data_IF_994332134152
#
_entry.id   IF_994332134152
#
_cell.length_a   1.000
_cell.length_b   1.000
_cell.length_c   1.000
_cell.angle_alpha   90.00
_cell.angle_beta   90.00
_cell.angle_gamma   90.00
#
_symmetry.space_group_name_H-M   'P 1'
#
loop_
_entity.id
_entity.type
_entity.pdbx_description
1 polymer ?
#
# COMPACT_ATOMS: atom_id res chain seq x y z
N UNK A 1 -7.92 -28.92 20.11
CA UNK A 1 -8.53 -27.99 21.10
C UNK A 1 -9.12 -27.23 21.16
N UNK A 2 -10.48 -27.17 22.30
CA UNK A 2 -11.88 -26.57 22.24
C UNK A 2 -11.53 -25.42 22.76
N UNK A 3 -11.85 -23.93 22.22
CA UNK A 3 -11.90 -23.02 22.47
C UNK A 3 -13.47 -22.21 22.12
N UNK A 4 -13.45 -21.23 22.92
CA UNK A 4 -14.98 -20.47 22.48
C UNK A 4 -14.11 -18.75 22.43
N UNK A 5 -14.81 -18.42 20.94
CA UNK A 5 -14.30 -17.11 20.15
C UNK A 5 -15.62 -16.49 20.02
N UNK A 6 -15.43 -15.08 20.92
CA UNK A 6 -17.01 -14.12 20.64
C UNK A 6 -16.66 -13.76 19.20
N UNK A 7 -17.69 -13.45 18.41
CA UNK A 7 -17.00 -12.85 16.79
C UNK A 7 -18.40 -11.44 16.66
N UNK A 8 -17.67 -10.51 16.10
CA UNK A 8 -18.83 -9.65 16.08
C UNK A 8 -19.97 -10.24 14.66
N UNK A 9 -20.94 -9.60 14.74
CA UNK A 9 -22.25 -10.05 13.96
C UNK A 9 -21.76 -10.01 12.54
N UNK A 10 -21.17 -9.31 11.71
CA UNK A 10 -20.88 -9.47 10.88
C UNK A 10 -19.70 -10.29 10.21
N UNK A 11 -18.53 -10.50 11.14
CA UNK A 11 -18.05 -11.05 11.32
C UNK A 11 -18.08 -12.71 10.85
N UNK A 12 -19.59 -13.03 12.23
CA UNK A 12 -19.96 -14.17 11.82
C UNK A 12 -20.50 -14.57 10.89
N UNK A 13 -21.51 -13.58 10.81
CA UNK A 13 -22.25 -13.74 9.03
C UNK A 13 -21.94 -14.08 7.96
N UNK A 14 -20.71 -13.20 7.74
CA UNK A 14 -19.54 -13.58 6.46
C UNK A 14 -19.08 -14.79 6.60
N UNK A 15 -18.62 -14.93 7.74
CA UNK A 15 -17.68 -16.94 8.19
C UNK A 15 -18.92 -17.75 7.82
N UNK A 16 -20.00 -17.42 8.07
CA UNK A 16 -21.31 -18.87 7.58
C UNK A 16 -21.94 -18.63 6.26
N UNK A 17 -21.93 -17.36 5.81
CA UNK A 17 -21.70 -17.40 4.00
C UNK A 17 -20.34 -18.26 3.06
N UNK A 18 -19.38 -18.27 3.58
CA UNK A 18 -18.06 -18.36 3.68
C UNK A 18 -18.26 -20.42 3.59
N UNK A 19 -18.87 -20.62 4.61
CA UNK A 19 -19.11 -22.05 5.30
C UNK A 19 -20.14 -22.66 3.86
N UNK A 20 -21.53 -22.07 3.93
CA UNK A 20 -22.32 -22.67 3.02
C UNK A 20 -21.40 -22.44 1.47
N UNK A 21 -21.04 -21.58 1.07
CA UNK A 21 -20.31 -21.50 -0.22
C UNK A 21 -19.56 -22.91 -0.28
N UNK A 22 -18.15 -22.79 0.47
CA UNK A 22 -17.34 -23.83 0.22
C UNK A 22 -18.33 -24.85 0.42
N UNK A 23 -19.10 -25.25 0.80
CA UNK A 23 -19.70 -26.75 1.82
C UNK A 23 -18.42 -27.20 3.25
N UNK A 24 -18.28 -26.48 3.64
CA UNK A 24 -17.00 -26.93 4.49
C UNK A 24 -17.49 -26.02 6.07
N UNK A 25 -17.39 -27.68 7.32
CA UNK A 25 -17.74 -27.16 8.33
C UNK A 25 -17.09 -25.78 8.71
N UNK A 26 -17.93 -24.90 9.49
CA UNK A 26 -17.87 -23.48 10.16
C UNK A 26 -16.16 -23.04 10.71
N UNK A 27 -15.82 -24.34 11.43
CA UNK A 27 -14.64 -24.37 12.45
C UNK A 27 -13.30 -24.66 11.11
N UNK A 28 -13.57 -25.59 10.17
CA UNK A 28 -12.48 -25.29 8.70
C UNK A 28 -12.50 -23.87 8.30
N UNK A 29 -13.81 -23.33 7.85
CA UNK A 29 -13.56 -22.13 7.41
C UNK A 29 -13.02 -21.07 8.21
N UNK A 30 -13.44 -20.98 9.35
CA UNK A 30 -12.82 -19.96 10.21
C UNK A 30 -11.15 -20.09 10.63
N UNK A 31 -11.00 -21.33 10.71
CA UNK A 31 -9.53 -21.78 11.00
C UNK A 31 -8.19 -21.53 9.51
N UNK A 32 -8.75 -21.74 8.54
CA UNK A 32 -8.30 -21.13 7.28
C UNK A 32 -8.46 -20.16 7.16
N UNK A 33 -9.46 -18.80 7.72
CA UNK A 33 -9.51 -17.76 7.55
C UNK A 33 -8.83 -17.12 8.49
N UNK A 34 -8.64 -17.45 9.80
CA UNK A 34 -7.52 -16.91 10.94
C UNK A 34 -6.49 -17.19 10.55
N UNK A 35 -5.72 -18.44 9.52
CA UNK A 35 -4.51 -18.88 9.72
C UNK A 35 -3.81 -17.52 8.05
N UNK A 36 -4.74 -17.45 7.10
CA UNK A 36 -4.55 -16.36 6.57
C UNK A 36 -4.42 -14.93 6.59
N UNK A 37 -5.59 -14.31 7.71
CA UNK A 37 -5.04 -13.48 8.01
C UNK A 37 -4.11 -13.17 9.07
N UNK A 38 -3.51 -14.16 9.88
CA UNK A 38 -2.48 -14.29 11.00
C UNK A 38 -1.54 -14.20 10.22
N UNK A 39 -1.22 -14.77 9.00
CA UNK A 39 -0.01 -14.76 8.28
C UNK A 39 0.12 -13.24 7.49
N UNK A 40 -0.76 -12.43 7.29
CA UNK A 40 -0.82 -11.22 6.58
C UNK A 40 -0.59 -10.27 8.15
N UNK A 41 -0.81 -10.47 8.99
CA UNK A 41 -0.52 -9.22 10.54
C UNK A 41 0.83 -9.57 11.03
N UNK A 42 0.85 -11.08 10.82
CA UNK A 42 2.30 -11.27 11.39
C UNK A 42 3.44 -10.85 10.80
N UNK A 43 3.37 -11.27 9.22
CA UNK A 43 4.29 -11.06 8.19
C UNK A 43 3.91 -10.16 7.17
N UNK A 44 3.94 -8.55 7.79
CA UNK A 44 3.50 -7.38 6.88
C UNK A 44 4.40 -7.39 5.67
N UNK A 45 3.86 -7.65 4.66
CA UNK A 45 4.94 -7.38 3.24
C UNK A 45 5.88 -6.42 3.58
N UNK A 46 6.90 -6.51 2.88
CA UNK A 46 8.28 -5.50 2.78
C UNK A 46 7.73 -4.48 2.11
N UNK A 47 7.93 -3.23 2.77
CA UNK A 47 7.02 -2.39 2.04
C UNK A 47 8.12 -1.65 0.83
N UNK A 48 7.59 -1.72 -0.60
CA UNK A 48 7.80 -1.58 -1.69
C UNK A 48 8.92 -0.30 -1.64
N UNK A 49 10.23 -0.57 -2.22
CA UNK A 49 11.59 0.54 -2.46
C UNK A 49 10.46 1.51 -3.22
N UNK A 50 10.72 2.40 -2.37
CA UNK A 50 10.33 4.15 -2.85
C UNK A 50 10.46 4.61 -4.48
N UNK A 51 10.13 4.56 -5.20
CA UNK A 51 10.40 5.07 -7.03
C UNK A 51 9.72 6.13 -7.38
N UNK A 52 10.57 7.41 -7.85
CA UNK A 52 10.13 8.36 -8.42
C UNK A 52 9.96 8.18 -9.96
N UNK A 53 9.04 8.33 -10.67
CA UNK A 53 8.92 8.05 -12.34
C UNK A 53 9.03 9.66 -12.91
N UNK A 54 10.34 10.12 -12.67
CA UNK A 54 11.10 11.28 -13.45
C UNK A 54 10.03 11.58 -14.89
N UNK A 55 10.17 12.61 -15.29
CA UNK A 55 9.37 13.54 -16.06
C UNK A 55 10.77 14.30 -16.89
N UNK A 56 11.06 14.00 -18.38
CA UNK A 56 11.93 14.48 -18.74
C UNK A 56 11.73 16.10 -18.76
N UNK A 57 11.97 17.22 -18.02
CA UNK A 57 11.59 18.52 -18.13
C UNK A 57 12.60 19.11 -19.35
N UNK A 58 13.41 18.57 -19.24
CA UNK A 58 14.72 19.63 -20.11
C UNK A 58 15.13 20.63 -19.40
N UNK A 59 16.13 21.13 -20.19
CA UNK A 59 16.40 22.92 -19.83
C UNK A 59 14.85 24.19 -20.23
N UNK A 60 14.79 24.94 -19.18
CA UNK A 60 13.81 25.21 -19.43
C UNK A 60 14.39 26.85 -20.54
N UNK A 61 13.41 26.79 -21.58
CA UNK A 61 13.94 28.04 -22.76
C UNK A 61 14.60 29.06 -21.89
N UNK A 62 15.86 29.72 -22.65
CA UNK A 62 16.24 30.62 -22.22
C UNK A 62 17.37 31.08 -21.76
N UNK A 63 17.66 29.61 -21.05
CA UNK A 63 18.57 28.87 -19.93
C UNK A 63 20.07 27.90 -20.76
N UNK A 64 21.14 28.21 -20.50
CA UNK A 64 22.00 27.28 -21.26
C UNK A 64 23.30 26.72 -19.95
N UNK A 65 24.00 25.58 -19.95
CA UNK A 65 24.52 25.03 -19.11
C UNK A 65 25.98 25.81 -19.06
N UNK A 66 25.80 26.48 -20.54
CA UNK A 66 27.61 26.80 -20.67
C UNK A 66 27.75 28.19 -20.03
N UNK A 67 26.73 28.80 -19.56
CA UNK A 67 26.53 29.97 -19.03
C UNK A 67 25.96 30.28 -17.42
N UNK A 68 26.83 29.41 -16.65
CA UNK A 68 26.70 29.20 -15.30
C UNK A 68 26.08 30.21 -14.32
N UNK A 69 26.60 31.30 -14.76
CA UNK A 69 26.30 32.43 -13.70
C UNK A 69 25.22 32.64 -14.35
N UNK A 70 24.88 32.77 -15.08
CA UNK A 70 23.12 33.38 -15.92
C UNK A 70 21.84 32.05 -15.43
N UNK A 71 22.38 31.04 -15.58
CA UNK A 71 21.56 29.86 -15.23
C UNK A 71 21.24 29.92 -13.96
N UNK A 72 22.31 30.11 -12.51
CA UNK A 72 22.47 29.97 -11.27
C UNK A 72 21.43 31.48 -10.99
N UNK A 73 21.56 32.62 -11.54
CA UNK A 73 20.95 33.64 -10.80
C UNK A 73 19.34 33.76 -11.48
N UNK A 74 18.59 33.27 -12.86
CA UNK A 74 17.78 32.83 -13.27
C UNK A 74 17.22 31.42 -12.41
N UNK A 75 17.62 30.84 -11.51
CA UNK A 75 17.01 29.54 -11.26
C UNK A 75 16.63 29.85 -9.59
N UNK A 76 17.78 31.70 -9.39
CA UNK A 76 17.63 31.86 -8.03
C UNK A 76 16.37 32.98 -7.76
N UNK A 77 16.13 33.35 -9.39
CA UNK A 77 15.09 34.90 -9.51
C UNK A 77 13.92 34.93 -8.91
N UNK A 78 13.24 35.21 -8.42
CA UNK A 78 11.94 35.64 -8.14
C UNK A 78 10.60 35.11 -8.35
N UNK A 79 10.59 34.01 -7.75
CA UNK A 79 9.24 32.87 -7.15
C UNK A 79 9.94 32.40 -5.52
N UNK A 80 10.92 33.40 -4.98
CA UNK A 80 10.29 32.81 -3.42
C UNK A 80 9.33 33.67 -3.39
N UNK A 81 7.88 33.32 -3.32
CA UNK A 81 6.48 33.70 -2.92
C UNK A 81 5.71 32.74 -2.74
#
# INVERSE_FOLDING_TARGET
MRTTLTLDHDVAARAKQGAARLRKPFKEVINAALRAGLDQILAPPAAKPYRTKPRAMGLRRGFSYDHISELIAGAEGEEHS
#
